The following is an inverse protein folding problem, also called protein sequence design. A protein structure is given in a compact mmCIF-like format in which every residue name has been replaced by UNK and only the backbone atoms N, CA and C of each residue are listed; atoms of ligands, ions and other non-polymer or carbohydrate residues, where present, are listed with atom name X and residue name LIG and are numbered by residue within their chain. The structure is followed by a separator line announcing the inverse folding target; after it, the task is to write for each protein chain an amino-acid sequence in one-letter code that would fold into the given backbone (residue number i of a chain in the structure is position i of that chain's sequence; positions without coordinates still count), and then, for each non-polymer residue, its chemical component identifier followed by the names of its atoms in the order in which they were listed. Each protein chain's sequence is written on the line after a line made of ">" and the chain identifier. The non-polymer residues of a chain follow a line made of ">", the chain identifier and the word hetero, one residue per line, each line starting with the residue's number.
data_IF_830595608464
#
_entry.id   IF_830595608464
#
_cell.length_a   1.000
_cell.length_b   1.000
_cell.length_c   1.000
_cell.angle_alpha   90.00
_cell.angle_beta   90.00
_cell.angle_gamma   90.00
#
_symmetry.space_group_name_H-M   'P 1'
#
loop_
_entity.id
_entity.type
_entity.pdbx_description
1 polymer ?
#
# COMPACT_ATOMS: atom_id res chain seq x y z
N UNK A 1 -8.04 -15.41 -3.54
CA UNK A 1 -7.42 -15.07 -2.36
C UNK A 1 -6.31 -13.81 -3.16
N UNK A 2 -5.79 -12.99 -2.55
CA UNK A 2 -5.31 -11.31 -2.81
C UNK A 2 -3.70 -12.03 -2.28
N UNK A 3 -2.83 -11.27 -2.67
CA UNK A 3 -1.26 -11.65 -2.60
C UNK A 3 -1.08 -11.05 -1.02
N UNK A 4 -1.73 -10.20 -0.81
CA UNK A 4 -1.04 -10.18 1.38
C UNK A 4 -2.10 -10.62 2.07
N UNK A 5 -2.72 -11.39 1.82
CA UNK A 5 -3.55 -12.53 2.39
C UNK A 5 -3.14 -12.81 3.25
N UNK A 6 -1.63 -13.66 2.58
CA UNK A 6 -0.44 -14.12 3.27
C UNK A 6 -0.42 -13.72 4.75
N UNK A 7 -0.22 -12.17 4.50
CA UNK A 7 0.75 -11.16 5.61
C UNK A 7 -0.26 -10.75 6.37
N UNK A 8 -0.79 -11.15 7.66
CA UNK A 8 -1.44 -11.24 8.91
C UNK A 8 -2.02 -9.54 9.00
N UNK A 9 -0.99 -8.85 9.70
CA UNK A 9 -0.92 -7.39 9.63
C UNK A 9 -1.09 -6.47 8.31
N UNK A 10 -0.16 -6.63 7.39
CA UNK A 10 -0.14 -5.76 5.90
C UNK A 10 -1.44 -5.86 5.38
N UNK A 11 -1.84 -6.99 5.37
CA UNK A 11 -3.15 -7.28 4.79
C UNK A 11 -4.45 -6.91 5.50
N UNK A 12 -4.75 -6.51 6.73
CA UNK A 12 -5.39 -5.97 7.76
C UNK A 12 -5.35 -4.75 7.24
N UNK A 13 -3.94 -4.06 7.49
CA UNK A 13 -3.80 -2.44 7.19
C UNK A 13 -4.15 -1.85 5.94
N UNK A 14 -3.77 -2.60 4.69
CA UNK A 14 -4.39 -2.64 3.34
C UNK A 14 -6.03 -2.57 3.09
N UNK A 15 -6.60 -3.78 3.74
CA UNK A 15 -7.71 -3.52 3.75
C UNK A 15 -8.77 -2.32 4.49
N UNK A 16 -7.77 -2.07 5.66
CA UNK A 16 -8.71 -0.26 6.30
C UNK A 16 -8.56 0.59 5.05
N UNK A 17 -7.64 0.96 4.39
CA UNK A 17 -7.70 2.06 3.23
C UNK A 17 -8.71 2.21 2.33
N UNK A 18 -9.63 0.86 2.53
CA UNK A 18 -11.26 0.84 1.45
C UNK A 18 -11.64 1.75 2.16
N UNK A 19 -12.27 1.59 3.35
CA UNK A 19 -12.95 2.78 3.87
C UNK A 19 -12.40 3.80 4.67
N UNK A 20 -11.10 4.43 4.15
CA UNK A 20 -10.74 5.30 5.17
C UNK A 20 -10.76 6.81 3.89
N UNK A 21 -11.16 7.94 4.41
CA UNK A 21 -11.54 9.41 3.65
C UNK A 21 -10.48 8.86 2.54
N UNK A 22 -10.75 9.98 1.19
CA UNK A 22 -8.99 10.21 0.52
C UNK A 22 -8.20 10.68 0.93
N UNK A 23 -8.58 12.27 1.51
CA UNK A 23 -7.30 12.67 2.08
C UNK A 23 -6.55 11.90 2.79
N UNK A 24 -6.65 11.29 3.87
CA UNK A 24 -6.03 10.31 4.94
C UNK A 24 -5.44 9.00 4.06
N UNK A 25 -6.54 8.30 2.93
CA UNK A 25 -5.58 6.97 2.21
C UNK A 25 -4.67 7.67 1.04
N UNK A 26 -4.61 9.09 1.12
CA UNK A 26 -3.92 9.59 -0.10
C UNK A 26 -2.12 9.93 0.88
N UNK A 27 -2.52 10.21 2.14
CA UNK A 27 -1.64 10.24 2.84
C UNK A 27 -0.19 9.47 2.72
N UNK A 28 -1.19 8.03 3.65
CA UNK A 28 -0.35 7.09 3.58
C UNK A 28 0.08 6.16 2.60
N UNK A 29 -0.37 6.30 1.40
CA UNK A 29 -0.35 5.91 -0.28
C UNK A 29 1.14 6.95 -0.26
N UNK A 30 1.43 7.93 -0.56
CA UNK A 30 2.75 8.87 -0.33
C UNK A 30 3.28 8.58 0.35
N UNK A 31 3.05 7.81 1.64
CA UNK A 31 4.39 7.11 2.78
C UNK A 31 4.98 5.85 1.99
N UNK A 32 3.95 5.08 2.03
CA UNK A 32 3.86 3.87 1.53
C UNK A 32 5.31 3.97 0.24
N UNK A 33 4.94 4.38 -0.48
CA UNK A 33 5.50 4.79 -2.26
C UNK A 33 7.08 5.75 -1.91
N UNK A 34 7.24 6.31 -0.91
CA UNK A 34 8.57 6.75 -0.10
C UNK A 34 9.28 5.73 0.36
N UNK A 35 8.52 4.91 1.12
CA UNK A 35 9.12 3.66 1.63
C UNK A 35 9.78 2.82 0.49
N UNK A 36 8.92 2.46 -0.41
CA UNK A 36 9.37 1.63 -1.59
C UNK A 36 10.67 2.30 -2.28
N UNK A 37 10.33 3.63 -2.48
CA UNK A 37 11.48 3.90 -3.19
C UNK A 37 13.09 4.37 -2.39
N UNK A 38 12.79 4.26 -1.20
CA UNK A 38 13.70 4.61 -0.31
C UNK A 38 14.75 2.85 -0.34
N UNK A 39 13.29 1.81 -0.46
CA UNK A 39 14.46 0.80 -0.40
C UNK A 39 15.08 0.25 -1.62
N UNK A 40 14.15 0.24 -2.94
CA UNK A 40 14.03 -0.31 -4.07
C UNK A 40 13.79 0.88 -4.93
N UNK A 41 14.57 1.92 -5.79
CA UNK A 41 14.46 2.36 -6.46
C UNK A 41 13.27 2.32 -7.85
N UNK A 42 13.87 1.34 -8.06
CA UNK A 42 13.54 0.28 -9.49
C UNK A 42 12.01 -0.44 -9.11
N UNK A 43 11.45 -0.68 -8.01
CA UNK A 43 10.12 -1.20 -7.63
C UNK A 43 8.91 -0.71 -8.22
N UNK A 44 8.70 0.57 -8.09
CA UNK A 44 7.69 1.36 -8.38
C UNK A 44 7.91 1.80 -10.50
N UNK A 45 9.23 1.43 -10.90
CA UNK A 45 9.18 1.91 -12.50
C UNK A 45 8.70 0.29 -12.88
N UNK A 46 9.36 -1.14 -12.38
CA UNK A 46 9.32 -1.95 -12.95
C UNK A 46 7.75 -2.50 -12.61
N UNK A 47 7.06 -1.75 -12.16
CA UNK A 47 5.51 -2.14 -11.72
C UNK A 47 4.35 -1.19 -12.43
N UNK A 48 5.02 -0.37 -13.38
CA UNK A 48 4.38 0.53 -14.37
C UNK A 48 4.20 -0.20 -15.50
N UNK A 49 4.87 -0.92 -15.85
CA UNK A 49 5.23 -1.06 -17.01
C UNK A 49 3.87 -2.70 -17.07
N UNK A 50 3.48 -2.99 -16.16
CA UNK A 50 2.43 -4.09 -15.92
C UNK A 50 0.93 -3.56 -15.39
N UNK A 51 0.98 -2.42 -16.05
CA UNK A 51 -0.25 -1.59 -15.65
C UNK A 51 -1.23 -1.65 -16.94
N UNK A 52 -2.59 -2.57 -16.25
CA UNK A 52 -3.90 -3.15 -17.20
C UNK A 52 -3.89 -2.26 -18.14
N UNK A 53 -4.31 -1.82 -19.32
CA UNK A 53 -4.77 -1.11 -20.03
C UNK A 53 -6.30 -1.66 -20.50
N UNK A 54 -6.46 -2.86 -20.00
CA UNK A 54 -8.40 -3.11 -19.62
C UNK A 54 -8.89 -3.47 -18.31
N UNK A 55 -10.03 -2.86 -17.82
CA UNK A 55 -10.93 -2.31 -16.72
C UNK A 55 -11.16 -4.08 -16.66
N UNK A 56 -11.08 -4.96 -16.69
CA UNK A 56 -11.78 -6.34 -16.62
C UNK A 56 -11.16 -6.94 -14.85
N UNK A 57 -10.69 -6.04 -13.70
CA UNK A 57 -10.24 -6.16 -12.23
C UNK A 57 -10.67 -5.72 -11.77
N UNK A 58 -11.49 -6.54 -10.51
CA UNK A 58 -12.91 -6.58 -9.31
C UNK A 58 -12.12 -6.12 -8.14
N UNK A 59 -10.53 -5.71 -7.93
CA UNK A 59 -10.54 -4.97 -6.70
C UNK A 59 -10.92 -3.37 -6.64
N UNK A 60 -10.98 -3.31 -5.24
CA UNK A 60 -11.80 -1.29 -4.74
C UNK A 60 -10.22 -0.55 -5.17
N UNK A 61 -9.30 -0.81 -5.83
CA UNK A 61 -7.82 0.02 -5.79
C UNK A 61 -7.80 0.06 -7.36
N UNK A 62 -8.53 -1.07 -7.98
CA UNK A 62 -7.32 -1.23 -9.47
C UNK A 62 -8.00 -0.06 -10.09
N UNK A 63 -8.86 0.81 -10.30
CA UNK A 63 -9.48 1.55 -10.96
C UNK A 63 -8.31 2.81 -10.54
N UNK A 64 -7.82 3.24 -9.50
CA UNK A 64 -6.75 4.21 -9.16
C UNK A 64 -5.36 3.67 -9.35
N UNK A 65 -4.99 4.49 -10.11
CA UNK A 65 -3.20 4.23 -10.60
C UNK A 65 -2.01 4.15 -9.73
N UNK A 66 -2.66 5.29 -8.94
CA UNK A 66 -1.98 5.43 -7.64
C UNK A 66 -2.00 4.50 -6.45
N UNK A 67 -3.13 3.74 -6.21
CA UNK A 67 -3.13 2.88 -5.52
C UNK A 67 -3.04 1.12 -6.16
N UNK A 68 -3.10 1.31 -7.27
CA UNK A 68 -2.84 -0.07 -8.09
C UNK A 68 -1.17 0.14 -8.36
N UNK A 69 -0.59 1.35 -8.54
CA UNK A 69 1.05 1.14 -8.45
C UNK A 69 1.69 0.50 -6.86
N UNK A 70 1.12 1.51 -6.33
CA UNK A 70 1.70 0.93 -4.65
C UNK A 70 1.16 -0.30 -4.45
N UNK A 71 0.32 -1.14 -4.50
CA UNK A 71 -0.44 -2.22 -3.75
C UNK A 71 0.07 -3.04 -4.93
N UNK A 72 0.52 -3.35 -6.42
CA UNK A 72 0.90 -4.09 -6.87
C UNK A 72 2.60 -3.97 -7.12
N UNK A 73 3.33 -3.35 -7.00
CA UNK A 73 4.23 -2.91 -6.52
C UNK A 73 4.87 -3.53 -5.31
N UNK A 74 4.24 -3.40 -4.12
CA UNK A 74 4.63 -4.48 -2.63
C UNK A 74 4.13 -5.66 -3.51
N UNK A 75 3.05 -6.54 -4.26
CA UNK A 75 4.05 -7.78 -4.36
C UNK A 75 4.68 -8.07 -4.70
N UNK A 76 5.71 -7.16 -5.38
CA UNK A 76 7.25 -7.84 -5.78
C UNK A 76 8.33 -7.61 -4.36
N UNK A 77 8.10 -6.49 -3.44
CA UNK A 77 8.52 -6.40 -2.32
C UNK A 77 8.99 -7.37 -1.59
N UNK A 78 10.54 -7.12 -1.06
CA UNK A 78 11.10 -8.44 -0.27
C UNK A 78 10.20 -8.50 1.32
N UNK A 79 10.41 -9.66 1.48
CA UNK A 79 9.40 -9.67 3.16
C UNK A 79 10.09 -8.23 4.51
N UNK A 80 11.35 -8.11 4.16
CA UNK A 80 11.55 -6.82 5.41
C UNK A 80 11.25 -5.55 4.59
N UNK A 81 10.89 -5.40 3.64
CA UNK A 81 9.67 -3.98 3.00
C UNK A 81 8.56 -4.06 3.64
N UNK A 82 7.68 -5.68 2.71
CA UNK A 82 6.56 -5.28 3.64
C UNK A 82 6.74 -5.20 5.08
N UNK A 83 7.56 -5.80 5.91
CA UNK A 83 7.28 -5.59 7.73
C UNK A 83 7.49 -3.94 7.86
N UNK A 84 8.40 -3.82 7.18
CA UNK A 84 8.55 -1.80 7.28
C UNK A 84 7.11 -0.97 6.84
N UNK A 85 6.51 -1.22 5.53
CA UNK A 85 5.16 -0.89 5.32
C UNK A 85 4.17 -1.24 6.15
N UNK A 86 4.15 -2.68 6.94
CA UNK A 86 3.64 -2.64 8.05
C UNK A 86 3.49 -1.80 9.24
N UNK A 87 4.56 -1.97 9.32
CA UNK A 87 4.97 -0.78 10.93
C UNK A 87 4.64 0.41 10.40
N UNK A 88 5.27 1.16 9.37
CA UNK A 88 4.74 2.67 9.28
C UNK A 88 3.22 2.68 9.16
N UNK A 89 2.03 1.89 8.65
CA UNK A 89 0.63 1.81 8.95
C UNK A 89 -0.19 1.37 10.12
N UNK A 90 1.19 0.26 10.75
CA UNK A 90 0.76 0.84 12.23
C UNK A 90 0.90 1.94 13.23
N UNK A 91 1.66 2.82 12.81
CA UNK A 91 2.18 3.39 13.73
C UNK A 91 1.55 4.84 13.08
N UNK A 92 1.26 4.93 11.82
CA UNK A 92 -0.02 6.24 11.44
C UNK A 92 -1.32 5.34 11.92
N UNK A 93 -1.60 4.39 12.25
CA UNK A 93 -3.26 4.45 12.98
C UNK A 93 -2.56 4.07 14.03
N UNK A 94 -2.30 4.21 14.94
CA UNK A 94 -1.42 4.94 16.62
C UNK A 94 -1.59 6.02 16.66
N UNK A 95 -1.19 6.68 15.83
CA UNK A 95 -0.92 8.06 16.07
C UNK A 95 -2.20 8.96 15.88
N UNK A 96 -3.27 8.25 15.42
CA UNK A 96 -4.79 8.78 15.22
C UNK A 96 -5.50 8.42 16.12
N UNK A 97 -4.84 7.59 17.21
CA UNK A 97 -5.46 6.86 18.45
C UNK A 97 -5.08 7.47 19.68
N UNK A 98 -3.89 7.92 19.61
CA UNK A 98 -3.22 8.77 20.45
C UNK A 98 -3.09 10.22 20.60
N UNK A 99 -4.22 10.48 20.93
CA UNK A 99 -3.86 12.41 21.14
C UNK A 99 -3.23 12.46 22.47
N UNK A 100 -2.13 12.82 22.65
CA UNK A 100 -1.14 14.20 23.60
C UNK A 100 -2.36 14.46 24.01
N UNK A 101 -2.79 14.38 25.29
CA UNK A 101 -3.67 15.67 26.23
C UNK A 101 -2.60 16.89 26.25
#
# INVERSE_FOLDING_TARGET
>A
MRWYDHYETLGRHIDSLKEMNSSRRNHLIRGIQKIMAQHSPSLLDDSVIDFPLETTRQRWYDKDPYLWLTINGLQQATPDLLETVAHYLEEEAKALTGNPA
#
